data_IF_982219558743
#
_entry.id   IF_982219558743
#
_cell.length_a   1.000
_cell.length_b   1.000
_cell.length_c   1.000
_cell.angle_alpha   90.00
_cell.angle_beta   90.00
_cell.angle_gamma   90.00
#
_symmetry.space_group_name_H-M   'P 1'
#
loop_
_entity.id
_entity.type
_entity.pdbx_description
1 polymer ?
#
# COMPACT_ATOMS: atom_id res chain seq x y z
N UNK A 1 12.13 44.63 34.77
CA UNK A 1 12.58 42.83 34.50
C UNK A 1 11.55 41.86 34.34
N UNK A 2 11.12 42.31 32.90
CA UNK A 2 10.22 40.82 33.00
C UNK A 2 10.37 40.04 32.15
N UNK A 3 10.21 38.87 32.73
CA UNK A 3 10.75 37.70 32.62
C UNK A 3 9.94 37.14 31.24
N UNK A 4 10.68 36.34 30.30
CA UNK A 4 9.27 36.09 28.49
C UNK A 4 9.40 35.09 29.37
N UNK A 5 8.12 34.67 29.03
CA UNK A 5 6.69 33.34 29.07
C UNK A 5 7.26 32.89 27.69
N UNK A 6 7.95 31.48 29.14
CA UNK A 6 8.10 30.31 28.38
C UNK A 6 6.70 29.90 27.35
N UNK A 7 7.02 29.81 25.97
CA UNK A 7 5.63 29.31 24.86
C UNK A 7 5.83 27.42 25.35
N UNK A 8 4.91 26.81 26.02
CA UNK A 8 4.90 25.93 26.18
C UNK A 8 4.38 25.13 24.73
N UNK A 9 5.43 24.99 23.65
CA UNK A 9 4.91 24.13 22.62
C UNK A 9 3.78 22.92 22.60
N UNK A 10 3.06 23.29 22.77
CA UNK A 10 1.79 22.18 22.43
C UNK A 10 1.50 21.35 21.06
N UNK A 11 3.03 20.62 21.16
CA UNK A 11 3.06 19.53 20.06
C UNK A 11 1.99 18.43 19.99
N UNK A 12 0.93 19.03 19.81
CA UNK A 12 -0.22 17.86 19.69
C UNK A 12 0.23 17.35 18.29
N UNK A 13 0.97 15.70 18.29
CA UNK A 13 1.12 15.05 17.24
C UNK A 13 -0.13 15.05 16.25
N UNK A 14 0.92 15.32 14.76
CA UNK A 14 -0.36 15.82 13.85
C UNK A 14 -0.97 14.52 13.16
N UNK A 15 -2.36 14.15 13.02
CA UNK A 15 -3.29 13.17 12.65
C UNK A 15 -2.46 12.22 12.18
N UNK A 16 -1.09 12.11 10.94
CA UNK A 16 -0.83 11.24 10.35
C UNK A 16 0.58 10.40 11.33
N UNK A 17 0.86 11.70 12.13
CA UNK A 17 1.94 10.87 13.42
C UNK A 17 1.00 10.03 14.38
N UNK A 18 0.20 10.14 14.88
CA UNK A 18 -1.10 8.99 15.59
C UNK A 18 -1.25 8.21 14.87
N UNK A 19 -1.27 8.22 13.91
CA UNK A 19 -1.75 7.02 12.65
C UNK A 19 -0.05 6.07 12.36
N UNK A 20 0.60 6.66 12.21
CA UNK A 20 2.17 5.80 11.77
C UNK A 20 2.22 5.56 13.33
N UNK A 21 2.43 5.97 14.67
CA UNK A 21 2.62 5.38 15.71
C UNK A 21 1.75 3.92 15.68
N UNK A 22 0.34 4.24 15.74
CA UNK A 22 -0.17 3.33 15.94
C UNK A 22 -0.08 1.75 15.19
N UNK A 23 0.65 2.23 13.44
CA UNK A 23 1.15 1.46 13.20
C UNK A 23 2.62 1.06 12.87
N UNK A 24 3.45 1.42 14.43
CA UNK A 24 4.87 0.71 14.59
C UNK A 24 5.50 1.05 13.75
N UNK A 25 5.21 2.39 13.11
CA UNK A 25 6.64 3.44 12.29
C UNK A 25 7.30 4.27 12.42
N UNK A 26 6.94 4.66 14.10
CA UNK A 26 7.72 5.71 14.12
C UNK A 26 8.90 5.41 15.30
N UNK A 27 10.03 5.82 15.23
CA UNK A 27 11.42 5.41 15.94
C UNK A 27 10.92 6.63 17.06
N UNK A 28 12.12 5.94 18.50
CA UNK A 28 11.47 6.53 19.79
C UNK A 28 11.59 7.70 19.46
N UNK A 29 12.36 8.68 18.70
CA UNK A 29 12.75 10.07 18.73
C UNK A 29 11.60 10.90 17.43
N UNK A 30 10.43 10.15 17.04
CA UNK A 30 9.19 10.35 16.36
C UNK A 30 9.47 10.37 14.74
N UNK A 31 10.82 10.24 14.45
CA UNK A 31 11.22 10.07 12.98
C UNK A 31 10.20 9.18 12.64
N UNK A 32 10.47 8.57 11.18
CA UNK A 32 10.00 7.72 10.43
C UNK A 32 11.07 6.41 10.75
N UNK A 33 10.66 5.23 11.46
CA UNK A 33 11.29 4.36 11.50
C UNK A 33 11.73 3.30 10.62
N UNK A 34 12.71 1.85 10.19
CA UNK A 34 12.67 0.74 9.73
C UNK A 34 11.66 0.15 10.70
N UNK A 35 10.85 -0.67 9.52
CA UNK A 35 9.94 -1.59 9.66
C UNK A 35 10.66 -3.12 10.10
N UNK A 36 10.06 -4.01 11.81
CA UNK A 36 10.52 -5.14 11.69
C UNK A 36 10.15 -5.49 10.36
N UNK A 37 9.55 -5.95 10.08
CA UNK A 37 9.51 -6.47 8.46
C UNK A 37 11.20 -6.66 8.07
N UNK A 38 10.93 -5.37 7.47
CA UNK A 38 12.85 -4.65 6.45
C UNK A 38 13.60 -5.26 7.91
N UNK A 39 13.83 -5.23 8.81
CA UNK A 39 15.15 -5.17 9.81
C UNK A 39 15.40 -7.34 9.82
N UNK A 40 14.28 -7.71 9.91
CA UNK A 40 14.19 -9.46 9.83
C UNK A 40 14.93 -9.73 8.69
N UNK A 41 14.11 -9.38 7.56
CA UNK A 41 14.66 -9.67 5.91
C UNK A 41 15.88 -9.11 5.79
N UNK A 42 16.34 -8.02 6.27
CA UNK A 42 18.02 -7.51 6.15
C UNK A 42 18.41 -8.75 6.88
N UNK A 43 17.97 -9.23 7.99
CA UNK A 43 19.24 -10.05 8.95
C UNK A 43 18.91 -11.34 8.72
N UNK A 44 17.84 -12.04 7.99
CA UNK A 44 17.60 -13.32 7.43
C UNK A 44 18.55 -13.00 6.13
N UNK A 45 18.75 -12.22 5.38
CA UNK A 45 19.58 -12.18 4.06
C UNK A 45 21.12 -12.39 4.50
N UNK A 46 21.43 -11.51 5.45
CA UNK A 46 23.15 -11.44 6.12
C UNK A 46 23.43 -12.93 6.87
N UNK A 47 22.75 -13.31 7.49
CA UNK A 47 23.12 -14.44 8.47
C UNK A 47 22.61 -16.14 7.21
N UNK A 48 21.95 -15.78 5.96
CA UNK A 48 21.66 -17.17 5.18
C UNK A 48 20.62 -17.51 5.78
N UNK A 49 19.79 -17.23 7.21
CA UNK A 49 18.46 -17.87 7.85
C UNK A 49 17.44 -17.87 6.33
N UNK A 50 16.65 -18.94 6.86
CA UNK A 50 15.15 -18.61 6.20
C UNK A 50 14.48 -17.63 6.26
N UNK A 51 13.67 -17.03 5.89
CA UNK A 51 12.85 -15.54 6.00
C UNK A 51 11.25 -16.56 5.98
N UNK A 52 11.08 -16.72 7.18
CA UNK A 52 9.55 -17.01 7.43
C UNK A 52 8.15 -15.63 7.67
N UNK A 53 9.17 -14.95 7.72
CA UNK A 53 8.49 -13.85 8.15
C UNK A 53 8.50 -12.44 7.17
N UNK A 54 8.49 -13.24 5.39
CA UNK A 54 8.19 -12.34 4.54
C UNK A 54 6.77 -12.78 4.11
N UNK A 55 6.02 -11.43 3.61
CA UNK A 55 4.91 -11.55 3.53
C UNK A 55 4.27 -11.51 1.95
N UNK A 56 4.91 -11.84 0.84
CA UNK A 56 5.16 -11.92 -0.57
C UNK A 56 5.80 -13.42 -0.59
N UNK A 57 5.34 -14.39 -1.99
CA UNK A 57 5.42 -15.74 -2.09
C UNK A 57 7.12 -15.65 -2.73
N UNK A 58 7.47 -17.00 -2.56
CA UNK A 58 8.66 -17.40 -3.44
C UNK A 58 8.75 -17.11 -5.28
N UNK A 59 7.92 -17.31 -5.62
CA UNK A 59 7.28 -17.79 -6.59
C UNK A 59 6.77 -16.87 -7.88
N UNK A 60 7.13 -16.95 -8.80
CA UNK A 60 6.80 -15.77 -9.40
C UNK A 60 5.10 -16.02 -9.81
N UNK A 61 4.66 -14.61 -10.09
CA UNK A 61 3.13 -15.23 -10.63
C UNK A 61 2.74 -15.29 -11.92
N UNK A 62 1.42 -16.14 -12.42
CA UNK A 62 1.01 -16.18 -14.32
C UNK A 62 2.00 -15.89 -14.97
N UNK A 63 2.19 -16.56 -15.93
CA UNK A 63 2.98 -15.74 -16.60
C UNK A 63 2.25 -15.56 -17.92
N UNK A 64 1.16 -15.78 -18.28
CA UNK A 64 0.26 -14.96 -19.08
C UNK A 64 -0.17 -13.74 -18.61
N UNK A 65 0.10 -13.23 -17.08
CA UNK A 65 -0.42 -12.19 -16.39
C UNK A 65 1.76 -11.20 -17.01
N UNK A 66 2.35 -11.94 -16.41
CA UNK A 66 3.95 -11.22 -17.39
C UNK A 66 3.88 -10.78 -18.81
N UNK A 67 3.49 -11.89 -19.69
CA UNK A 67 3.24 -11.59 -20.89
C UNK A 67 2.16 -10.25 -21.48
N UNK A 68 0.99 -10.20 -20.40
CA UNK A 68 -0.11 -9.45 -20.97
C UNK A 68 1.01 -7.77 -20.14
N UNK A 69 1.72 -7.77 -19.28
CA UNK A 69 2.16 -6.95 -18.81
C UNK A 69 3.60 -5.81 -19.99
N UNK A 70 4.20 -6.84 -20.36
CA UNK A 70 5.41 -6.97 -21.32
C UNK A 70 4.70 -5.91 -22.54
N UNK A 71 3.10 -6.36 -23.13
CA UNK A 71 2.66 -6.18 -24.20
C UNK A 71 1.85 -4.83 -24.54
N UNK A 72 1.58 -4.72 -22.99
CA UNK A 72 0.91 -3.54 -22.64
C UNK A 72 1.74 -2.27 -22.67
N UNK A 73 3.35 -2.39 -21.84
CA UNK A 73 4.43 -1.49 -22.12
C UNK A 73 4.90 -1.56 -24.08
N UNK A 74 5.20 -2.58 -24.30
CA UNK A 74 5.25 -1.99 -25.89
C UNK A 74 4.59 -1.70 -26.78
N UNK A 75 3.16 -1.60 -26.38
CA UNK A 75 1.65 -0.87 -26.25
C UNK A 75 1.82 0.73 -26.13
N UNK A 76 2.68 0.74 -25.06
CA UNK A 76 2.75 2.69 -24.79
C UNK A 76 1.43 2.61 -24.01
N UNK A 77 1.17 1.64 -23.20
CA UNK A 77 0.24 1.80 -21.81
C UNK A 77 0.87 2.03 -21.11
N UNK A 78 2.07 3.66 -21.22
CA UNK A 78 2.81 3.81 -19.93
C UNK A 78 2.33 5.13 -19.54
N UNK A 79 0.78 5.64 -19.79
CA UNK A 79 0.18 6.91 -19.20
C UNK A 79 -0.67 6.39 -18.44
N UNK A 80 -0.75 7.95 -17.39
CA UNK A 80 -1.80 7.54 -16.39
C UNK A 80 -2.94 7.06 -17.02
N UNK A 81 -3.33 5.78 -15.85
CA UNK A 81 -4.77 5.69 -15.81
C UNK A 81 -5.38 6.31 -15.42
N UNK A 82 -6.86 6.14 -15.50
CA UNK A 82 -8.20 7.06 -15.11
C UNK A 82 -8.25 6.81 -14.06
N UNK A 83 -8.49 7.96 -13.13
CA UNK A 83 -8.00 7.73 -11.20
C UNK A 83 -8.76 7.03 -11.06
N UNK A 84 -10.20 6.59 -11.74
CA UNK A 84 -10.82 4.96 -10.63
C UNK A 84 -10.63 3.78 -11.33
N UNK A 85 -9.37 3.66 -11.87
CA UNK A 85 -8.88 2.61 -12.66
C UNK A 85 -9.13 2.34 -14.54
N UNK A 86 -9.13 1.91 -14.95
CA UNK A 86 -9.33 1.41 -16.23
C UNK A 86 -10.55 0.27 -16.42
N UNK A 87 -11.20 1.15 -17.32
CA UNK A 87 -12.89 0.40 -17.73
C UNK A 87 -12.59 -1.31 -17.51
N UNK A 88 -11.87 -1.84 -18.64
CA UNK A 88 -11.60 -3.18 -18.20
C UNK A 88 -11.13 -4.02 -16.89
N UNK A 89 -10.13 -3.00 -16.36
CA UNK A 89 -10.10 -3.77 -15.24
C UNK A 89 -11.30 -4.00 -14.12
N UNK A 90 -11.89 -2.63 -13.93
CA UNK A 90 -13.30 -3.13 -13.20
C UNK A 90 -14.20 -3.58 -13.75
N UNK A 91 -14.55 -4.18 -14.91
CA UNK A 91 -15.14 -4.79 -14.99
C UNK A 91 -14.92 -5.97 -14.73
N UNK A 92 -13.44 -6.97 -15.22
CA UNK A 92 -13.10 -8.18 -14.58
C UNK A 92 -13.10 -8.05 -13.30
N UNK A 93 -12.72 -7.62 -12.32
CA UNK A 93 -13.39 -6.98 -11.25
C UNK A 93 -14.79 -7.84 -10.82
N UNK A 94 -15.30 -6.94 -11.26
CA UNK A 94 -16.98 -7.19 -10.96
C UNK A 94 -17.49 -8.47 -11.42
N UNK A 95 -16.99 -8.82 -12.55
CA UNK A 95 -17.47 -10.35 -13.07
C UNK A 95 -16.63 -11.15 -11.93
N UNK A 96 -15.05 -10.79 -11.65
CA UNK A 96 -14.38 -12.02 -10.67
C UNK A 96 -15.53 -12.15 -8.89
N UNK A 97 -15.87 -11.10 -8.73
CA UNK A 97 -16.55 -11.29 -7.75
C UNK A 97 -17.87 -11.33 -7.73
N UNK A 98 -18.35 -11.42 -8.48
CA UNK A 98 -19.82 -12.33 -9.02
C UNK A 98 -20.11 -13.68 -8.97
N UNK A 99 -18.69 -14.32 -9.45
CA UNK A 99 -18.53 -15.86 -10.26
C UNK A 99 -18.14 -15.91 -8.70
N UNK A 100 -17.17 -15.55 -7.96
CA UNK A 100 -17.24 -16.23 -6.93
C UNK A 100 -17.34 -16.09 -5.28
N UNK A 101 -18.43 -14.69 -5.53
CA UNK A 101 -18.93 -14.77 -4.17
C UNK A 101 -20.19 -13.93 -4.28
N UNK A 102 -21.04 -13.81 -5.52
CA UNK A 102 -22.17 -13.64 -5.93
C UNK A 102 -21.99 -12.16 -5.85
N UNK A 103 -21.44 -11.29 -5.34
CA UNK A 103 -21.49 -9.84 -5.52
C UNK A 103 -21.56 -9.14 -6.25
N UNK A 104 -23.29 -8.37 -6.87
CA UNK A 104 -23.40 -7.96 -7.75
C UNK A 104 -23.29 -6.48 -7.70
N UNK A 105 -22.97 -5.88 -8.46
CA UNK A 105 -22.41 -4.10 -8.61
C UNK A 105 -23.72 -3.78 -8.51
N UNK A 106 -24.52 -3.30 -7.50
CA UNK A 106 -25.79 -2.05 -7.58
C UNK A 106 -25.40 -0.85 -8.51
N UNK A 107 -25.85 -1.33 -9.36
CA UNK A 107 -25.92 0.32 -10.38
C UNK A 107 -26.45 1.20 -9.10
N UNK A 108 -25.91 2.48 -9.28
CA UNK A 108 -26.64 3.55 -8.95
C UNK A 108 -27.38 4.29 -9.78
N UNK A 109 -28.43 4.07 -9.65
CA UNK A 109 -29.52 4.81 -10.37
C UNK A 109 -29.19 5.95 -10.22
N UNK A 110 -28.80 6.90 -11.48
CA UNK A 110 -28.66 8.64 -11.42
C UNK A 110 -30.58 8.71 -12.14
N UNK A 111 -30.85 9.27 -10.84
CA UNK A 111 -31.81 9.58 -10.72
C UNK A 111 -31.34 10.97 -12.30
N UNK A 112 -32.57 10.93 -13.19
CA UNK A 112 -33.07 12.11 -13.82
C UNK A 112 -33.06 13.93 -13.05
#
# INVERSE_FOLDING_TARGET
MTSPASLSQNTSAAPWQRAASGANLLSADGSLGVTIFEEMTTLAMSTGAINLGQGFPDEDGPAEIKAAAQAAITAGANQYAPGKGIPELREAIAAHQERFYGLTRTRRRRSL
#
